data_IF_095726326927
#
_entry.id   IF_095726326927
#
_cell.length_a   1.000
_cell.length_b   1.000
_cell.length_c   1.000
_cell.angle_alpha   90.00
_cell.angle_beta   90.00
_cell.angle_gamma   90.00
#
_symmetry.space_group_name_H-M   'P 1'
#
loop_
_entity.id
_entity.type
_entity.pdbx_description
1 polymer ?
#
# COMPACT_ATOMS: atom_id res chain seq x y z
N UNK A 1 27.55 33.39 -9.19
CA UNK A 1 26.77 32.43 -8.35
C UNK A 1 25.59 31.70 -8.93
N UNK A 2 26.17 30.56 -9.60
CA UNK A 2 25.15 29.40 -10.45
C UNK A 2 24.86 28.63 -9.61
N UNK A 3 23.57 28.33 -9.40
CA UNK A 3 22.64 27.32 -8.47
C UNK A 3 22.56 26.32 -9.99
N UNK A 4 23.68 24.99 -10.20
CA UNK A 4 23.30 24.04 -10.64
C UNK A 4 22.28 22.99 -10.30
N UNK A 5 21.04 23.17 -10.68
CA UNK A 5 19.16 22.09 -10.57
C UNK A 5 20.20 21.20 -11.51
N UNK A 6 20.60 20.08 -10.78
CA UNK A 6 20.34 19.08 -11.46
C UNK A 6 19.47 18.48 -11.74
N UNK A 7 18.98 18.51 -12.75
CA UNK A 7 17.63 17.57 -13.28
C UNK A 7 18.15 16.27 -13.46
N UNK A 8 17.59 15.20 -12.26
CA UNK A 8 17.75 14.13 -11.82
C UNK A 8 17.00 13.86 -13.28
N UNK A 9 17.59 13.42 -14.29
CA UNK A 9 16.81 12.74 -15.66
C UNK A 9 15.86 11.65 -14.78
N UNK A 10 14.97 11.56 -15.01
CA UNK A 10 14.07 10.27 -14.56
C UNK A 10 13.86 8.94 -15.45
N UNK A 11 15.16 8.06 -14.84
CA UNK A 11 14.95 6.46 -14.94
C UNK A 11 13.74 6.72 -14.12
N UNK A 12 12.78 6.54 -14.25
CA UNK A 12 11.16 5.71 -13.71
C UNK A 12 11.70 4.87 -13.08
N UNK A 13 11.90 4.63 -11.79
CA UNK A 13 11.82 3.40 -10.97
C UNK A 13 10.36 2.54 -11.26
N UNK A 14 10.41 2.09 -12.15
CA UNK A 14 9.49 0.73 -12.72
C UNK A 14 9.09 0.53 -11.01
N UNK A 15 7.37 1.03 -10.72
CA UNK A 15 7.02 0.21 -9.83
C UNK A 15 6.90 -1.25 -9.77
N UNK A 16 7.46 -2.51 -8.93
CA UNK A 16 6.96 -3.13 -9.59
C UNK A 16 5.60 -3.32 -9.43
N UNK A 17 5.12 -4.23 -10.85
CA UNK A 17 3.39 -4.56 -10.75
C UNK A 17 3.13 -5.91 -10.00
N UNK A 18 3.07 -5.89 -8.20
CA UNK A 18 2.69 -6.30 -7.67
C UNK A 18 0.81 -6.08 -7.56
N UNK A 19 0.29 -7.94 -8.10
CA UNK A 19 -1.17 -7.79 -7.95
C UNK A 19 -0.76 -7.53 -6.06
N UNK A 20 -2.03 -6.70 -5.64
CA UNK A 20 -2.10 -6.72 -4.24
C UNK A 20 -3.58 -7.06 -3.77
N UNK A 21 -3.72 -7.70 -2.85
CA UNK A 21 -4.60 -8.11 -2.21
C UNK A 21 -4.89 -7.33 -0.25
N UNK A 22 -5.97 -6.90 -0.30
CA UNK A 22 -6.68 -6.45 0.94
C UNK A 22 -7.55 -7.39 1.86
N UNK A 23 -7.00 -7.74 2.86
CA UNK A 23 -7.97 -8.19 4.03
C UNK A 23 -8.48 -7.60 5.03
N UNK A 24 -10.11 -7.18 5.36
CA UNK A 24 -10.62 -6.39 6.24
C UNK A 24 -11.37 -7.40 7.09
N UNK A 25 -10.54 -7.22 8.98
CA UNK A 25 -10.89 -7.75 9.63
C UNK A 25 -11.12 -7.31 10.81
N UNK A 26 -12.63 -7.71 10.89
CA UNK A 26 -13.71 -6.95 11.46
C UNK A 26 -13.78 -6.97 13.25
N UNK A 27 -13.65 -6.36 14.26
CA UNK A 27 -13.92 -6.48 15.38
C UNK A 27 -15.40 -5.88 16.21
N UNK A 28 -15.44 -6.61 17.10
CA UNK A 28 -17.20 -6.06 17.32
C UNK A 28 -16.80 -4.89 18.97
N UNK A 29 -15.86 -4.69 19.01
CA UNK A 29 -14.89 -3.42 20.30
C UNK A 29 -14.01 -2.91 19.89
N UNK A 30 -13.78 -2.88 18.47
CA UNK A 30 -12.46 -1.95 17.81
C UNK A 30 -12.78 -1.37 16.18
N UNK A 31 -12.56 -0.49 16.26
CA UNK A 31 -11.98 0.14 14.23
C UNK A 31 -11.74 -1.31 13.64
N UNK A 32 -12.85 -1.53 12.22
CA UNK A 32 -12.05 -2.40 11.48
C UNK A 32 -10.84 -2.30 11.26
N UNK A 33 -9.85 -3.31 10.74
CA UNK A 33 -8.56 -3.17 9.91
C UNK A 33 -8.50 -3.64 8.31
N UNK A 34 -8.07 -2.79 7.65
CA UNK A 34 -7.90 -3.21 6.33
C UNK A 34 -6.07 -3.82 6.26
N UNK A 35 -5.73 -4.60 6.33
CA UNK A 35 -4.55 -4.99 5.69
C UNK A 35 -4.07 -5.31 4.13
N UNK A 36 -3.26 -4.69 3.41
CA UNK A 36 -2.79 -4.66 2.14
C UNK A 36 -1.12 -5.18 1.89
N UNK A 37 -1.04 -6.13 1.35
CA UNK A 37 -0.01 -6.90 1.23
C UNK A 37 -0.27 -7.67 -0.74
N UNK A 38 1.61 -7.75 -1.24
CA UNK A 38 1.57 -7.94 -2.71
C UNK A 38 1.16 -9.98 -2.75
N UNK A 39 0.33 -10.01 -3.40
CA UNK A 39 -0.22 -11.35 -3.72
C UNK A 39 0.56 -12.12 -4.90
N UNK A 40 0.68 -13.48 -4.36
CA UNK A 40 2.15 -14.36 -5.18
C UNK A 40 3.26 -14.49 -4.69
N UNK A 41 3.78 -13.93 -3.76
CA UNK A 41 5.18 -13.82 -3.19
C UNK A 41 5.14 -15.03 -1.89
N UNK A 42 6.54 -15.14 -1.88
CA UNK A 42 6.64 -15.88 -0.73
C UNK A 42 5.81 -15.58 0.59
N UNK A 43 6.02 -16.36 1.62
CA UNK A 43 5.32 -15.79 3.22
C UNK A 43 6.82 -15.40 3.52
N UNK A 44 7.34 -15.51 3.80
CA UNK A 44 8.96 -14.33 4.19
C UNK A 44 8.56 -13.38 3.80
N UNK A 45 8.46 -12.62 2.45
CA UNK A 45 8.51 -11.47 1.71
C UNK A 45 7.15 -10.97 1.97
N UNK A 46 5.94 -11.43 1.71
CA UNK A 46 4.26 -11.38 2.51
C UNK A 46 4.65 -10.62 3.97
N UNK A 47 5.63 -10.91 4.96
CA UNK A 47 5.67 -10.65 6.39
C UNK A 47 6.36 -9.47 6.39
N UNK A 48 7.06 -9.42 5.75
CA UNK A 48 7.79 -8.36 5.29
C UNK A 48 7.42 -7.10 4.65
N UNK A 49 6.14 -7.33 3.87
CA UNK A 49 5.76 -6.25 2.96
C UNK A 49 4.13 -6.26 3.03
N UNK A 50 3.85 -5.51 3.79
CA UNK A 50 2.63 -4.99 4.28
C UNK A 50 2.30 -3.78 4.45
N UNK A 51 0.51 -2.96 4.44
CA UNK A 51 0.52 -1.88 5.19
C UNK A 51 -0.54 -2.62 5.77
N UNK A 52 -1.00 -1.81 6.87
CA UNK A 52 -2.29 -1.60 7.62
C UNK A 52 -2.54 -0.58 8.40
N UNK A 53 -4.23 0.16 7.91
CA UNK A 53 -4.87 0.67 8.72
C UNK A 53 -6.13 0.77 9.34
N UNK A 54 -6.42 1.29 10.07
CA UNK A 54 -7.70 1.70 10.61
C UNK A 54 -8.66 2.28 10.22
N UNK A 55 -9.96 2.11 10.61
CA UNK A 55 -11.34 2.49 10.05
C UNK A 55 -10.74 4.24 10.88
N UNK A 56 -11.15 5.59 10.20
CA UNK A 56 -12.07 5.62 8.88
C UNK A 56 -11.10 6.02 7.94
N UNK A 57 -10.01 5.48 7.73
CA UNK A 57 -8.98 5.61 7.03
C UNK A 57 -8.26 4.63 5.25
N UNK A 58 -9.42 3.81 6.14
CA UNK A 58 -10.24 2.97 4.52
C UNK A 58 -11.75 3.18 4.04
N UNK A 59 -11.85 2.91 3.18
CA UNK A 59 -13.61 2.93 2.75
C UNK A 59 -13.95 1.96 2.01
N UNK A 60 -15.01 1.37 1.95
CA UNK A 60 -15.39 0.47 0.36
C UNK A 60 -15.58 1.17 -0.49
N UNK A 61 -15.04 0.16 -1.43
CA UNK A 61 -14.79 0.73 -3.00
C UNK A 61 -16.28 1.24 -3.57
N UNK A 62 -17.12 0.60 -3.06
CA UNK A 62 -18.70 0.87 -3.59
C UNK A 62 -18.85 2.31 -2.79
N UNK A 63 -18.89 2.51 -1.79
CA UNK A 63 -18.72 3.77 -1.13
C UNK A 63 -18.13 5.26 -1.92
N UNK A 64 -17.23 5.07 -3.02
CA UNK A 64 -16.40 6.08 -3.63
C UNK A 64 -17.15 5.96 -4.93
N UNK A 65 -17.31 7.80 -5.38
CA UNK A 65 -17.92 7.70 -6.51
C UNK A 65 -16.91 8.99 -7.19
#
# INVERSE_FOLDING_TARGET
MSTDTTRQTGGEREAPTWELRAVVERYDDAPDECTIYPAGVDEHKRMATWISATEPSFVELGAVR
#
